data_IF_746006537168
#
_entry.id   IF_746006537168
#
_cell.length_a   1.000
_cell.length_b   1.000
_cell.length_c   1.000
_cell.angle_alpha   90.00
_cell.angle_beta   90.00
_cell.angle_gamma   90.00
#
_symmetry.space_group_name_H-M   'P 1'
#
loop_
_entity.id
_entity.type
_entity.pdbx_description
1 polymer ?
#
# COMPACT_ATOMS: atom_id res chain seq x y z
N UNK A 1 1.55 12.51 5.01
CA UNK A 1 1.14 10.51 4.69
C UNK A 1 2.21 10.22 6.02
N UNK A 2 1.10 9.53 6.92
CA UNK A 2 1.66 9.05 8.54
C UNK A 2 1.64 7.57 8.26
N UNK A 3 3.31 7.41 8.30
CA UNK A 3 4.14 5.80 8.43
C UNK A 3 3.94 5.40 7.37
N UNK A 4 5.10 4.42 7.26
CA UNK A 4 5.67 3.87 5.98
C UNK A 4 5.76 1.83 7.02
N UNK A 5 4.99 1.02 6.16
CA UNK A 5 5.00 0.06 7.04
C UNK A 5 5.88 -1.43 6.28
N UNK A 6 6.96 -1.45 6.81
CA UNK A 6 7.51 -2.73 5.86
C UNK A 6 7.95 -4.45 5.94
N UNK A 7 7.87 -5.27 5.02
CA UNK A 7 8.08 -6.38 5.24
C UNK A 7 9.45 -7.03 5.06
N UNK A 8 10.03 -7.48 6.02
CA UNK A 8 11.26 -8.72 5.55
C UNK A 8 11.21 -10.27 5.96
N UNK A 9 11.67 -10.68 4.81
CA UNK A 9 11.35 -12.38 4.95
C UNK A 9 12.03 -12.86 6.74
N UNK A 10 13.03 -12.42 6.65
CA UNK A 10 13.28 -12.58 8.58
C UNK A 10 12.76 -12.17 9.71
N UNK A 11 12.18 -11.03 9.44
CA UNK A 11 11.96 -10.00 9.92
C UNK A 11 10.89 -9.89 10.91
N UNK A 12 9.72 -10.28 9.52
CA UNK A 12 8.31 -9.90 9.76
C UNK A 12 8.09 -8.47 9.08
N UNK A 13 6.66 -8.18 9.90
CA UNK A 13 6.48 -6.56 9.64
C UNK A 13 7.28 -5.82 10.74
N UNK A 14 7.76 -4.32 10.31
CA UNK A 14 8.90 -3.82 10.52
C UNK A 14 8.29 -2.72 10.50
N UNK A 15 8.13 -1.60 11.18
CA UNK A 15 7.47 -0.15 11.15
C UNK A 15 9.17 0.79 10.17
N UNK A 16 8.44 0.88 9.36
CA UNK A 16 10.14 1.69 8.47
C UNK A 16 9.92 3.27 8.65
N UNK A 17 10.99 4.16 8.47
CA UNK A 17 11.19 5.36 8.18
C UNK A 17 10.48 6.21 6.92
N UNK A 18 9.87 6.90 6.88
CA UNK A 18 8.78 7.46 5.60
C UNK A 18 10.03 8.15 5.10
N UNK A 19 10.85 7.50 4.21
CA UNK A 19 11.56 7.88 3.08
C UNK A 19 11.25 8.96 2.06
N UNK A 20 9.71 8.34 1.67
CA UNK A 20 9.50 9.23 0.97
C UNK A 20 8.77 10.72 1.11
N UNK A 21 8.29 10.78 2.53
CA UNK A 21 7.72 12.12 3.02
C UNK A 21 9.23 12.94 3.60
N UNK A 22 10.35 12.45 3.49
CA UNK A 22 11.63 13.10 4.04
C UNK A 22 11.97 13.24 2.58
N UNK A 23 11.83 12.89 1.29
CA UNK A 23 12.62 13.14 -0.21
C UNK A 23 12.04 14.83 -0.43
N UNK A 24 10.07 14.11 0.12
CA UNK A 24 9.52 15.18 -0.63
C UNK A 24 9.40 17.28 0.08
N UNK A 25 9.77 16.58 1.58
CA UNK A 25 9.75 17.82 2.50
C UNK A 25 11.47 18.33 2.18
N UNK A 26 12.53 17.88 1.97
CA UNK A 26 13.82 17.85 1.86
C UNK A 26 14.10 18.89 0.50
N UNK A 27 13.33 18.25 -0.83
CA UNK A 27 13.23 18.98 -2.34
C UNK A 27 12.38 19.62 -2.23
N UNK A 28 11.72 20.19 -1.29
CA UNK A 28 10.36 20.85 -1.52
C UNK A 28 9.24 20.57 -2.42
N UNK A 29 9.39 19.30 -2.88
CA UNK A 29 8.24 18.64 -3.80
C UNK A 29 7.35 18.61 -3.28
N UNK A 30 6.00 18.21 -4.21
CA UNK A 30 4.66 17.98 -3.53
C UNK A 30 4.52 16.63 -4.28
N UNK A 31 4.59 16.24 -5.50
CA UNK A 31 4.73 15.17 -6.58
C UNK A 31 4.85 14.02 -5.81
N UNK A 32 4.33 13.10 -5.26
CA UNK A 32 5.37 11.71 -4.94
C UNK A 32 5.32 10.93 -5.60
N UNK A 33 5.14 11.12 -7.22
CA UNK A 33 5.43 10.08 -8.27
C UNK A 33 7.07 10.64 -8.50
N UNK A 34 7.64 12.14 -7.98
CA UNK A 34 9.29 12.14 -8.60
C UNK A 34 9.96 11.66 -7.45
N UNK A 35 9.29 11.60 -6.21
CA UNK A 35 10.16 10.89 -4.78
C UNK A 35 10.55 9.44 -5.57
N UNK A 36 9.29 8.83 -5.87
CA UNK A 36 9.35 7.43 -6.08
C UNK A 36 10.72 6.89 -7.16
N UNK A 37 10.53 8.35 -8.30
CA UNK A 37 11.67 8.07 -9.63
C UNK A 37 12.53 8.48 -9.03
N UNK A 38 12.55 9.53 -8.52
CA UNK A 38 14.12 9.48 -7.71
C UNK A 38 14.89 8.93 -6.91
N UNK A 39 13.93 8.54 -6.49
CA UNK A 39 14.50 7.20 -5.26
C UNK A 39 15.08 5.72 -6.10
N UNK A 40 14.82 5.51 -6.99
CA UNK A 40 15.01 4.59 -8.36
C UNK A 40 14.07 3.11 -8.29
N UNK A 41 13.12 3.80 -7.76
CA UNK A 41 12.26 3.04 -7.77
C UNK A 41 11.40 3.01 -9.28
N UNK A 42 11.09 1.71 -10.15
CA UNK A 42 10.77 1.77 -11.39
C UNK A 42 9.84 0.85 -11.77
N UNK A 43 9.27 0.30 -13.03
CA UNK A 43 8.52 -0.65 -13.19
C UNK A 43 7.14 -0.62 -12.94
N UNK A 44 6.30 -0.05 -13.03
CA UNK A 44 4.72 -0.29 -12.07
C UNK A 44 4.01 -1.59 -12.66
N UNK A 45 4.12 -2.23 -11.96
CA UNK A 45 3.67 -3.79 -12.42
C UNK A 45 2.35 -4.07 -11.37
N UNK A 46 1.35 -4.12 -12.17
CA UNK A 46 -0.08 -3.93 -11.66
C UNK A 46 -0.34 -5.29 -11.10
N UNK A 47 -0.35 -5.54 -10.81
CA UNK A 47 -0.39 -7.33 -9.94
C UNK A 47 -1.41 -7.85 -9.14
N UNK A 48 -2.21 -7.22 -8.41
CA UNK A 48 -3.65 -7.81 -7.92
C UNK A 48 -4.63 -6.81 -9.00
N UNK A 49 -5.10 -6.52 -9.65
CA UNK A 49 -6.28 -6.43 -10.95
C UNK A 49 -7.33 -7.74 -10.03
N UNK A 50 -7.96 -7.24 -9.10
CA UNK A 50 -9.09 -7.80 -8.64
C UNK A 50 -9.96 -6.61 -8.99
N UNK A 51 -11.31 -6.82 -9.62
CA UNK A 51 -12.28 -5.82 -10.20
C UNK A 51 -13.23 -5.62 -8.67
N UNK A 52 -12.30 -5.41 -7.69
CA UNK A 52 -13.27 -5.47 -6.42
C UNK A 52 -13.45 -3.80 -5.84
N UNK A 53 -14.73 -3.81 -5.85
CA UNK A 53 -15.03 -2.16 -5.29
C UNK A 53 -14.27 -1.51 -4.53
N UNK A 54 -14.35 -2.28 -3.75
CA UNK A 54 -13.09 -2.23 -2.15
C UNK A 54 -12.18 -1.54 -2.01
N UNK A 55 -11.09 -2.47 -2.95
CA UNK A 55 -9.87 -1.98 -3.06
C UNK A 55 -9.64 -1.21 -4.15
N UNK A 56 -10.66 -0.87 -5.02
CA UNK A 56 -10.38 0.45 -5.94
C UNK A 56 -9.01 0.04 -7.12
N UNK A 57 -8.37 0.73 -7.56
CA UNK A 57 -7.05 0.76 -8.22
C UNK A 57 -6.38 -0.61 -7.88
N UNK A 58 -5.16 -1.15 -9.21
CA UNK A 58 -4.53 -2.04 -9.00
C UNK A 58 -4.00 -2.13 -7.79
N UNK A 59 -3.17 -2.91 -7.32
CA UNK A 59 -2.05 -2.88 -6.31
C UNK A 59 -1.29 -2.70 -7.07
N UNK A 60 -0.37 -1.52 -6.84
CA UNK A 60 0.91 -1.37 -7.82
C UNK A 60 2.13 -1.83 -7.18
N UNK A 61 3.29 -2.75 -7.65
CA UNK A 61 4.67 -2.67 -7.56
C UNK A 61 5.32 -2.14 -8.10
N UNK A 62 6.15 -1.36 -7.29
CA UNK A 62 7.51 -0.77 -7.74
C UNK A 62 9.02 -1.35 -7.46
N UNK A 63 9.68 -1.57 -8.26
CA UNK A 63 11.07 -2.56 -8.16
C UNK A 63 12.34 -1.72 -8.47
N UNK A 64 13.23 -1.41 -7.33
CA UNK A 64 14.23 -0.87 -6.87
C UNK A 64 15.07 -1.06 -8.22
N UNK A 65 15.97 -0.33 -8.72
CA UNK A 65 16.54 -0.62 -10.11
C UNK A 65 18.09 -1.22 -9.39
N UNK A 66 18.24 0.03 -8.24
CA UNK A 66 19.74 -0.34 -7.83
C UNK A 66 20.08 -0.37 -6.62
N UNK A 67 21.58 -0.98 -6.13
CA UNK A 67 21.62 -1.98 -4.91
C UNK A 67 21.82 -0.63 -4.10
N UNK A 68 20.94 0.19 -3.67
CA UNK A 68 20.66 1.38 -2.66
C UNK A 68 20.48 0.50 -1.40
N UNK A 69 20.42 1.13 0.04
CA UNK A 69 19.94 0.74 1.16
C UNK A 69 18.17 1.10 0.79
N UNK A 70 17.44 1.44 0.03
CA UNK A 70 15.98 1.51 0.25
C UNK A 70 15.71 0.28 -0.03
N UNK A 71 14.58 -0.16 0.53
CA UNK A 71 13.26 -1.18 -0.16
C UNK A 71 13.68 -1.99 -1.56
N UNK A 72 13.67 -3.23 -1.46
CA UNK A 72 13.72 -3.51 -3.22
C UNK A 72 12.55 -3.71 -3.87
N UNK A 73 11.18 -3.13 -2.97
CA UNK A 73 10.10 -2.93 -3.56
C UNK A 73 9.02 -2.13 -2.71
N UNK A 74 8.24 -1.40 -3.60
CA UNK A 74 7.34 -0.13 -2.95
C UNK A 74 6.27 -1.19 -3.67
N UNK A 75 5.11 -0.78 -2.77
CA UNK A 75 3.69 -1.13 -3.19
C UNK A 75 3.08 -0.25 -2.84
N UNK A 76 2.41 0.13 -3.59
CA UNK A 76 1.64 1.77 -3.64
C UNK A 76 -0.25 0.79 -3.76
N UNK A 77 -0.94 0.86 -2.08
CA UNK A 77 -2.37 0.73 -2.45
C UNK A 77 -3.02 1.61 -2.37
N UNK A 78 -4.48 1.48 -2.95
CA UNK A 78 -5.53 2.85 -3.19
C UNK A 78 -6.60 1.62 -2.42
N UNK A 79 -7.42 1.76 -1.12
CA UNK A 79 -8.81 1.52 -1.06
C UNK A 79 -9.67 1.92 -1.68
N UNK A 80 -10.87 1.94 -1.75
CA UNK A 80 -11.35 2.99 -2.38
C UNK A 80 -12.38 3.54 -1.38
N UNK A 81 -12.50 5.23 -1.48
CA UNK A 81 -12.49 6.11 -0.63
C UNK A 81 -11.91 6.47 0.50
N UNK A 82 -10.59 5.73 0.16
CA UNK A 82 -8.71 5.75 1.34
C UNK A 82 -7.89 6.75 0.63
N UNK A 83 -7.11 6.98 1.12
CA UNK A 83 -6.16 7.55 0.77
C UNK A 83 -5.37 6.49 0.21
N UNK A 84 -3.79 7.40 -0.55
CA UNK A 84 -2.91 6.26 -1.34
C UNK A 84 -2.43 6.04 0.03
N UNK A 85 -1.63 4.63 0.26
CA UNK A 85 -0.98 3.53 1.57
C UNK A 85 0.39 3.14 0.67
N UNK A 86 1.06 3.52 1.12
CA UNK A 86 2.66 2.81 0.68
C UNK A 86 3.17 1.99 1.60
N UNK A 87 3.36 0.74 1.17
CA UNK A 87 4.26 -0.18 1.75
C UNK A 87 5.82 -0.88 1.19
N UNK A 88 6.59 -1.24 2.14
CA UNK A 88 7.45 -1.75 1.38
C UNK A 88 7.68 -3.17 1.64
N UNK A 89 8.93 -3.67 1.04
CA UNK A 89 9.42 -4.56 1.19
C UNK A 89 10.89 -5.35 0.83
N UNK A 90 11.92 -5.85 1.85
CA UNK A 90 13.31 -6.04 1.86
C UNK A 90 13.39 -7.87 1.54
N UNK A 91 14.33 -7.56 1.13
CA UNK A 91 15.22 -9.02 0.81
C UNK A 91 14.23 -10.06 0.67
N UNK A 92 13.43 -9.81 -0.34
CA UNK A 92 12.34 -10.54 -1.04
C UNK A 92 12.81 -11.42 -2.22
N UNK A 93 12.89 -13.11 -1.90
CA UNK A 93 13.13 -13.68 -2.67
C UNK A 93 12.42 -13.49 -4.50
N UNK A 94 11.20 -12.90 -4.64
CA UNK A 94 10.32 -13.22 -5.70
C UNK A 94 9.17 -11.82 -5.76
N UNK A 95 8.48 -11.37 -6.73
CA UNK A 95 7.15 -11.15 -6.32
C UNK A 95 6.12 -11.97 -6.15
N UNK A 96 5.93 -13.09 -6.43
CA UNK A 96 4.69 -14.52 -5.64
C UNK A 96 5.01 -14.58 -4.44
N UNK A 97 6.28 -14.21 -3.43
CA UNK A 97 5.73 -14.16 -2.33
C UNK A 97 5.91 -12.68 -2.24
N UNK A 98 5.95 -11.84 -2.35
CA UNK A 98 5.37 -10.72 -1.50
C UNK A 98 3.64 -10.67 -1.63
N UNK A 99 3.54 -11.22 -2.61
CA UNK A 99 2.21 -11.41 -3.62
C UNK A 99 1.22 -11.83 -2.19
N UNK A 100 1.82 -13.28 -2.11
CA UNK A 100 1.38 -14.16 -0.93
C UNK A 100 1.12 -13.70 0.42
N UNK A 101 2.11 -12.66 0.81
CA UNK A 101 2.91 -12.14 2.10
C UNK A 101 1.78 -10.89 2.03
N UNK A 102 1.13 -10.03 1.25
CA UNK A 102 -0.14 -8.64 0.93
C UNK A 102 -1.62 -9.61 0.69
N UNK A 103 -1.70 -11.00 -0.01
CA UNK A 103 -3.18 -11.29 0.30
C UNK A 103 -3.64 -11.33 1.67
N UNK A 104 -3.64 -11.77 2.89
CA UNK A 104 -4.08 -11.81 4.29
C UNK A 104 -3.93 -10.26 4.24
N UNK A 105 -3.61 -9.38 4.20
CA UNK A 105 -3.74 -8.25 4.90
C UNK A 105 -4.52 -7.01 3.21
N UNK A 106 -4.64 -7.36 2.15
CA UNK A 106 -6.01 -7.39 1.44
C UNK A 106 -7.09 -7.93 1.67
N UNK A 107 -7.21 -9.39 2.22
CA UNK A 107 -8.44 -9.97 2.99
C UNK A 107 -8.70 -9.13 4.25
N UNK A 108 -7.86 -9.20 5.10
CA UNK A 108 -8.33 -8.38 6.47
C UNK A 108 -9.22 -7.00 5.77
N UNK A 109 -8.44 -6.18 4.93
CA UNK A 109 -8.79 -5.08 4.66
C UNK A 109 -10.34 -5.03 4.00
N UNK A 110 -10.52 -5.90 3.08
CA UNK A 110 -11.76 -6.05 2.42
C UNK A 110 -12.94 -6.64 3.55
N UNK A 111 -12.38 -7.59 4.49
CA UNK A 111 -13.38 -7.86 5.73
C UNK A 111 -13.74 -6.69 6.61
N UNK A 112 -12.74 -5.73 6.70
CA UNK A 112 -12.70 -4.86 8.00
C UNK A 112 -14.11 -3.99 6.99
N UNK A 113 -13.79 -3.36 5.75
CA UNK A 113 -14.42 -2.33 4.95
C UNK A 113 -16.35 -2.96 5.08
N UNK A 114 -16.14 -4.22 4.41
CA UNK A 114 -17.17 -4.95 4.18
C UNK A 114 -18.54 -4.99 5.74
N UNK A 115 -17.60 -5.02 6.64
CA UNK A 115 -18.25 -5.20 8.49
C UNK A 115 -18.71 -3.49 8.60
N UNK A 116 -18.20 -2.56 7.93
CA UNK A 116 -18.42 -1.31 8.29
C UNK A 116 -19.37 -0.74 7.74
N UNK A 117 -19.47 -0.80 6.26
CA UNK A 117 -20.41 -0.68 5.14
C UNK A 117 -21.87 -1.53 5.55
N UNK A 118 -21.86 -2.63 6.42
CA UNK A 118 -22.90 -3.63 6.76
C UNK A 118 -23.37 -2.64 8.32
N UNK A 119 -22.52 -2.21 9.04
CA UNK A 119 -23.11 -1.58 10.17
C UNK A 119 -23.34 -0.31 9.86
N UNK A 120 -23.05 0.58 8.82
CA UNK A 120 -23.49 2.22 8.10
C UNK A 120 -24.81 1.81 7.74
N UNK A 121 -25.17 0.77 6.63
CA UNK A 121 -26.41 0.86 6.32
C UNK A 121 -27.50 -0.08 7.37
N UNK A 122 -27.00 -0.58 8.24
CA UNK A 122 -27.70 -0.82 9.44
C UNK A 122 -28.26 0.19 10.09
N UNK A 123 -27.09 1.23 10.58
CA UNK A 123 -27.55 2.63 11.11
C UNK A 123 -28.37 3.25 10.42
N UNK A 124 -28.15 3.60 9.02
CA UNK A 124 -29.38 4.36 8.01
C UNK A 124 -30.62 4.06 8.42
N UNK A 125 -30.45 2.47 8.25
CA UNK A 125 -32.07 1.86 8.57
C UNK A 125 -32.47 2.08 9.63
N UNK A 126 -31.93 2.20 11.07
CA UNK A 126 -32.64 2.40 12.07
C UNK A 126 -32.81 3.95 12.05
N UNK A 127 -32.16 4.81 11.05
CA UNK A 127 -32.94 6.15 11.17
C UNK A 127 -33.79 6.43 10.83
N UNK A 128 -34.31 5.68 9.68
CA UNK A 128 -35.27 5.76 8.50
C UNK A 128 -36.89 5.31 9.31
N UNK A 129 -36.94 4.28 10.45
CA UNK A 129 -37.94 3.82 11.32
C UNK A 129 -38.73 4.49 12.35
N UNK A 130 -37.69 6.06 13.06
CA UNK A 130 -38.81 6.91 13.78
C UNK A 130 -39.04 8.47 12.70
#
# INVERSE_FOLDING_TARGET
>A
MNEIWGYHFKKGWIQQHNFLAAYLTLFNEHDISKAIIALGYFGKYGVYQIDDSILGNPIEVYELQNGSRLPKYLIEYCPVGANVDYFVAYNMPSLIELLNKLAPLVHAVTACNQINDISSNLKKHSKAVN
#
